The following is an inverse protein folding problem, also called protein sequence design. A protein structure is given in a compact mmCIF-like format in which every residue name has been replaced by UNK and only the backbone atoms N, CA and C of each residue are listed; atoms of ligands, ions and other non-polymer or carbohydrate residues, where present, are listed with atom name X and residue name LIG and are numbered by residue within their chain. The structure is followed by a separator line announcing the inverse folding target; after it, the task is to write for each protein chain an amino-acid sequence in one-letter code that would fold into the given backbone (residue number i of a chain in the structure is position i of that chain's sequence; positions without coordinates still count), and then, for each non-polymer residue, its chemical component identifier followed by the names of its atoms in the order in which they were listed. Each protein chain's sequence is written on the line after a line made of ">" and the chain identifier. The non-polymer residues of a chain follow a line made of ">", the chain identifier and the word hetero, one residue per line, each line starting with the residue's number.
data_IF_857584456685
#
_entry.id   IF_857584456685
#
_cell.length_a   1.000
_cell.length_b   1.000
_cell.length_c   1.000
_cell.angle_alpha   90.00
_cell.angle_beta   90.00
_cell.angle_gamma   90.00
#
_symmetry.space_group_name_H-M   'P 1'
#
loop_
_entity.id
_entity.type
_entity.pdbx_description
1 polymer ?
#
# COMPACT_ATOMS: atom_id res chain seq x y z
N UNK A 1 29.92 -0.80 11.71
CA UNK A 1 28.60 -0.21 10.88
C UNK A 1 27.64 -1.02 10.82
N UNK A 2 26.17 -0.74 11.23
CA UNK A 2 25.55 -1.23 11.27
C UNK A 2 24.52 -1.16 9.74
N UNK A 3 23.90 -2.32 9.61
CA UNK A 3 23.56 -2.42 7.88
C UNK A 3 22.60 -1.27 7.11
N UNK A 4 22.15 -0.44 8.10
CA UNK A 4 21.08 0.63 7.51
C UNK A 4 22.61 2.00 7.22
N UNK A 5 23.36 1.98 8.56
CA UNK A 5 24.55 3.02 7.79
C UNK A 5 25.26 2.91 6.57
N UNK A 6 25.74 1.42 6.81
CA UNK A 6 26.28 1.27 4.94
C UNK A 6 25.36 1.35 4.24
N UNK A 7 23.53 1.33 4.18
CA UNK A 7 22.95 1.39 2.98
C UNK A 7 23.55 2.89 3.19
N UNK A 8 23.43 3.72 4.04
CA UNK A 8 23.16 5.06 3.76
C UNK A 8 24.40 5.82 3.27
N UNK A 9 25.71 5.15 3.45
CA UNK A 9 26.92 5.13 2.81
C UNK A 9 26.80 5.04 1.18
N UNK A 10 25.65 3.63 0.93
CA UNK A 10 25.75 3.50 -0.55
C UNK A 10 26.05 1.96 -0.95
N UNK A 11 26.38 1.19 -0.13
CA UNK A 11 27.24 -0.39 -0.13
C UNK A 11 26.31 -0.64 -0.86
N UNK A 12 26.17 -1.30 -1.83
CA UNK A 12 25.66 -2.26 -2.82
C UNK A 12 25.37 -3.91 -1.60
N UNK A 13 26.73 -4.00 -1.10
CA UNK A 13 25.80 -5.83 -0.83
C UNK A 13 24.99 -4.98 0.72
N UNK A 14 25.07 -4.03 1.33
CA UNK A 14 24.03 -3.74 2.18
C UNK A 14 22.58 -3.37 1.49
N UNK A 15 22.51 -2.98 0.61
CA UNK A 15 21.27 -1.95 -0.68
C UNK A 15 20.79 -3.84 -0.80
N UNK A 16 21.71 -4.91 -1.27
CA UNK A 16 21.27 -6.21 -1.22
C UNK A 16 20.41 -6.95 -0.31
N UNK A 17 21.12 -6.78 1.06
CA UNK A 17 20.65 -7.00 2.08
C UNK A 17 19.56 -6.99 2.02
N UNK A 18 19.37 -5.71 2.11
CA UNK A 18 17.46 -5.31 2.46
C UNK A 18 16.71 -5.27 1.12
N UNK A 19 16.92 -5.62 0.03
CA UNK A 19 15.98 -5.86 -1.02
C UNK A 19 15.69 -7.28 -0.36
N UNK A 20 16.29 -8.16 -0.53
CA UNK A 20 16.41 -9.61 0.04
C UNK A 20 15.52 -9.92 1.19
N UNK A 21 15.60 -8.72 2.27
CA UNK A 21 14.70 -8.81 3.83
C UNK A 21 13.28 -8.04 3.36
N UNK A 22 12.92 -7.54 2.17
CA UNK A 22 11.81 -6.33 2.05
C UNK A 22 11.24 -6.89 0.73
N UNK A 23 11.61 -7.06 0.02
CA UNK A 23 11.61 -7.35 -1.51
C UNK A 23 9.19 -8.01 -1.46
N UNK A 24 9.82 -9.09 -0.35
CA UNK A 24 8.06 -9.64 -0.37
C UNK A 24 7.48 -8.58 1.08
N UNK A 25 7.90 -8.07 1.47
CA UNK A 25 6.59 -6.95 2.22
C UNK A 25 6.06 -6.04 1.15
N UNK A 26 7.82 -5.38 0.42
CA UNK A 26 7.01 -4.59 -0.58
C UNK A 26 6.07 -4.57 -1.15
N UNK A 27 6.48 -5.88 -1.94
CA UNK A 27 4.85 -6.40 -2.82
C UNK A 27 3.79 -6.43 -2.42
N UNK A 28 3.60 -7.13 -0.89
CA UNK A 28 2.35 -6.93 -0.42
C UNK A 28 1.68 -5.61 -0.28
N UNK A 29 2.70 -4.41 0.32
CA UNK A 29 1.96 -3.42 0.70
C UNK A 29 1.13 -2.84 -0.90
N UNK A 30 2.40 -2.54 -2.21
CA UNK A 30 1.97 -2.54 -3.35
C UNK A 30 0.79 -3.39 -3.74
N UNK A 31 0.98 -4.51 -4.09
CA UNK A 31 -0.41 -5.18 -4.79
C UNK A 31 -1.87 -5.08 -3.92
N UNK A 32 -1.93 -4.62 -2.84
CA UNK A 32 -3.31 -4.26 -1.45
C UNK A 32 -3.52 -3.28 -2.24
N UNK A 33 -2.73 -1.58 -2.71
CA UNK A 33 -2.97 -0.43 -3.09
C UNK A 33 -3.49 -0.82 -4.76
N UNK A 34 -2.58 -0.98 -5.46
CA UNK A 34 -3.11 -1.52 -7.14
C UNK A 34 -3.62 -2.53 -7.66
N UNK A 35 -3.67 -3.45 -6.68
CA UNK A 35 -4.94 -4.81 -7.30
C UNK A 35 -4.40 -5.28 -8.29
N UNK A 36 -2.98 -5.30 -8.77
CA UNK A 36 -2.22 -5.74 -10.43
C UNK A 36 -0.97 -6.38 -10.20
N UNK A 37 -0.70 -7.98 -9.95
CA UNK A 37 0.15 -8.33 -9.60
C UNK A 37 1.19 -8.19 -10.52
N UNK A 38 1.03 -8.85 -11.66
CA UNK A 38 2.25 -7.76 -12.74
C UNK A 38 2.67 -6.35 -12.64
N UNK A 39 1.50 -5.26 -11.82
CA UNK A 39 2.38 -3.60 -11.68
C UNK A 39 2.95 -3.58 -10.46
N UNK A 40 2.35 -4.86 -8.90
CA UNK A 40 3.07 -4.70 -8.57
C UNK A 40 4.80 -5.40 -8.36
N UNK A 41 4.69 -6.34 -9.28
CA UNK A 41 6.12 -6.79 -9.20
C UNK A 41 7.45 -5.75 -9.70
N UNK A 42 6.48 -5.11 -11.10
CA UNK A 42 7.42 -3.99 -11.86
C UNK A 42 7.57 -2.87 -10.31
N UNK A 43 6.63 -2.63 -9.76
CA UNK A 43 6.58 -0.86 -8.62
C UNK A 43 7.61 -1.57 -7.63
N UNK A 44 7.77 -3.19 -7.57
CA UNK A 44 8.78 -3.53 -6.34
C UNK A 44 10.17 -3.29 -6.78
N UNK A 45 10.12 -3.16 -8.21
CA UNK A 45 11.65 -2.99 -8.55
C UNK A 45 11.94 -1.60 -8.33
N UNK A 46 11.15 -0.78 -9.48
CA UNK A 46 10.95 0.62 -9.13
C UNK A 46 11.53 0.98 -7.51
N UNK A 47 10.52 0.59 -6.59
CA UNK A 47 10.50 1.10 -5.41
C UNK A 47 11.79 0.87 -4.65
N UNK A 48 12.37 -0.38 -4.89
CA UNK A 48 14.17 -0.24 -4.63
C UNK A 48 14.92 0.76 -5.31
N UNK A 49 14.81 0.65 -6.98
CA UNK A 49 15.75 1.32 -7.57
C UNK A 49 15.56 2.71 -6.98
N UNK A 50 14.14 3.19 -6.48
CA UNK A 50 13.85 4.83 -5.84
C UNK A 50 14.42 5.10 -4.30
N UNK A 51 14.74 3.68 -3.77
CA UNK A 51 15.30 3.42 -2.32
C UNK A 51 16.92 4.14 -2.66
N UNK A 52 17.50 2.90 -3.49
CA UNK A 52 18.71 3.01 -3.72
C UNK A 52 19.16 4.43 -4.05
N UNK A 53 18.32 5.18 -5.02
CA UNK A 53 18.82 6.41 -5.34
C UNK A 53 18.83 7.65 -4.25
N UNK A 54 17.77 7.56 -3.27
CA UNK A 54 17.70 8.06 -2.29
C UNK A 54 18.45 7.80 -0.95
N UNK A 55 19.35 6.91 -0.88
CA UNK A 55 20.02 5.88 0.14
C UNK A 55 20.57 7.65 0.64
N UNK A 56 21.21 8.48 0.82
CA UNK A 56 22.17 9.70 1.20
C UNK A 56 20.93 10.64 1.97
N UNK A 57 19.53 10.61 1.51
CA UNK A 57 18.70 10.96 1.85
C UNK A 57 18.25 10.26 3.55
N UNK A 58 18.33 8.99 3.53
CA UNK A 58 17.65 7.75 4.77
C UNK A 58 18.55 8.08 6.00
N UNK A 59 17.84 8.53 7.05
CA UNK A 59 18.63 8.96 8.26
C UNK A 59 18.85 7.72 9.01
N UNK A 60 20.03 6.95 9.21
CA UNK A 60 20.11 5.47 9.83
C UNK A 60 19.80 4.93 10.86
N UNK A 61 19.37 6.26 11.68
CA UNK A 61 18.70 6.16 13.15
C UNK A 61 17.05 6.09 12.71
N UNK A 62 16.77 6.02 11.32
CA UNK A 62 15.31 6.18 11.46
C UNK A 62 14.38 5.20 11.31
N UNK A 63 13.82 4.51 11.47
CA UNK A 63 12.60 3.15 10.62
C UNK A 63 12.95 3.09 8.89
N UNK A 64 13.20 2.50 8.92
CA UNK A 64 14.13 1.79 7.31
C UNK A 64 12.42 1.21 6.70
N UNK A 65 11.75 0.82 7.05
CA UNK A 65 10.88 -0.23 6.54
C UNK A 65 9.53 1.08 6.72
N UNK A 66 9.52 2.29 7.41
CA UNK A 66 8.82 3.18 7.31
C UNK A 66 8.77 3.96 5.87
N UNK A 67 10.18 4.59 6.21
CA UNK A 67 10.75 4.84 4.75
C UNK A 67 10.63 4.62 3.67
N UNK A 68 10.50 3.47 3.48
CA UNK A 68 10.67 2.23 1.99
C UNK A 68 9.15 2.11 1.53
N UNK A 69 8.26 2.33 2.74
CA UNK A 69 6.75 1.81 2.67
C UNK A 69 6.52 3.42 2.14
N UNK A 70 6.93 4.48 2.49
CA UNK A 70 6.84 5.87 1.91
C UNK A 70 6.77 5.60 0.48
N UNK A 71 8.29 5.44 0.24
CA UNK A 71 8.44 5.04 -1.22
C UNK A 71 7.65 4.45 -2.13
N UNK A 72 7.28 2.90 -1.48
CA UNK A 72 6.44 1.96 -2.51
C UNK A 72 5.10 2.58 -2.43
N UNK A 73 4.29 3.43 -1.73
CA UNK A 73 2.81 3.82 -1.41
C UNK A 73 2.86 4.79 -2.36
N UNK A 74 3.97 5.62 -2.77
CA UNK A 74 3.83 7.23 -3.57
C UNK A 74 4.39 6.96 -5.21
N UNK A 75 4.71 5.06 -4.79
CA UNK A 75 4.76 4.40 -6.79
C UNK A 75 3.74 3.92 -6.85
N UNK A 76 3.04 3.04 -5.94
CA UNK A 76 2.03 3.09 -6.64
C UNK A 76 0.64 3.99 -6.41
N UNK A 77 0.26 5.13 -5.55
CA UNK A 77 -0.51 5.77 -6.12
C UNK A 77 -0.10 6.70 -7.66
N UNK A 78 0.69 7.15 -7.63
CA UNK A 78 1.53 7.09 -8.72
C UNK A 78 0.98 6.20 -10.22
N UNK A 79 0.85 5.12 -10.26
CA UNK A 79 0.73 4.38 -11.02
C UNK A 79 -0.96 4.21 -11.44
N UNK A 80 -1.75 4.61 -10.03
CA UNK A 80 -2.90 4.70 -10.06
C UNK A 80 -3.57 6.24 -10.94
N UNK A 81 -2.65 7.36 -10.64
CA UNK A 81 -3.09 8.22 -11.27
C UNK A 81 -3.21 8.27 -12.35
N UNK A 82 -1.68 8.01 -13.24
CA UNK A 82 -1.73 7.46 -14.64
C UNK A 82 -2.39 6.69 -15.29
N UNK A 83 -2.78 5.28 -14.71
CA UNK A 83 -3.91 4.21 -15.50
C UNK A 83 -5.27 4.88 -15.08
N UNK A 84 -5.48 6.12 -14.15
CA UNK A 84 -7.17 6.40 -14.39
C UNK A 84 -7.07 7.35 -15.68
N UNK A 85 -5.96 7.71 -16.34
CA UNK A 85 -6.16 8.43 -17.79
C UNK A 85 -6.38 7.41 -18.86
N UNK A 86 -6.14 6.23 -18.52
CA UNK A 86 -6.32 4.96 -19.53
C UNK A 86 -7.14 4.06 -18.99
N UNK A 87 -8.53 4.08 -19.01
CA UNK A 87 -9.60 3.30 -18.34
C UNK A 87 -9.40 1.38 -18.80
N UNK A 88 -9.15 0.92 -17.76
CA UNK A 88 -9.61 -0.28 -17.88
C UNK A 88 -9.69 -1.32 -16.24
N UNK A 89 -10.90 -2.50 -16.60
CA UNK A 89 -11.33 -2.72 -15.85
C UNK A 89 -10.29 -3.42 -14.52
N UNK A 90 -10.87 -4.12 -13.32
CA UNK A 90 -9.79 -4.65 -12.62
C UNK A 90 -9.82 -6.44 -12.68
N UNK A 91 -9.05 -6.80 -12.91
CA UNK A 91 -8.52 -8.32 -13.11
C UNK A 91 -8.65 -8.88 -11.58
N UNK A 92 -9.36 -9.74 -11.33
CA UNK A 92 -9.41 -10.45 -9.74
C UNK A 92 -7.94 -11.33 -9.17
N UNK A 93 -7.30 -10.39 -8.43
CA UNK A 93 -6.30 -10.99 -7.50
C UNK A 93 -7.20 -12.13 -6.73
N UNK A 94 -6.55 -13.43 -7.39
CA UNK A 94 -7.26 -14.18 -6.34
C UNK A 94 -5.97 -14.38 -5.50
N UNK A 95 -6.38 -14.57 -3.90
CA UNK A 95 -5.52 -14.56 -2.80
C UNK A 95 -5.43 -16.53 -2.66
N UNK A 96 -5.18 -16.96 -2.65
CA UNK A 96 -5.44 -18.76 -2.23
C UNK A 96 -5.94 -18.69 -0.51
N UNK A 97 -7.17 -18.66 -0.68
CA UNK A 97 -7.79 -18.71 0.43
C UNK A 97 -8.90 -20.36 0.27
N UNK A 98 -9.64 -20.94 1.52
CA UNK A 98 -9.97 -21.54 2.25
C UNK A 98 -11.25 -22.12 1.59
N UNK A 99 -12.10 -22.50 1.43
CA UNK A 99 -13.02 -23.03 1.26
C UNK A 99 -13.99 -21.91 1.72
N UNK A 100 -14.55 -20.74 1.42
CA UNK A 100 -15.49 -19.87 1.60
C UNK A 100 -17.51 -20.15 1.01
N UNK A 101 -18.23 -19.99 2.16
CA UNK A 101 -19.30 -19.98 1.86
C UNK A 101 -19.76 -19.03 0.65
N UNK A 102 -21.17 -19.24 -0.23
CA UNK A 102 -21.33 -18.42 -1.19
C UNK A 102 -21.40 -16.86 -0.68
N UNK A 103 -22.27 -16.79 0.30
CA UNK A 103 -22.26 -15.42 1.25
C UNK A 103 -20.60 -14.83 1.57
N UNK A 104 -20.67 -15.52 2.36
CA UNK A 104 -18.88 -15.20 2.68
C UNK A 104 -18.21 -14.49 1.32
N UNK A 105 -18.43 -15.32 0.21
CA UNK A 105 -17.64 -14.82 -1.02
C UNK A 105 -17.97 -13.51 -1.69
N UNK A 106 -19.36 -13.36 -1.48
CA UNK A 106 -20.15 -12.45 -2.12
C UNK A 106 -20.24 -11.34 -1.00
N UNK A 107 -19.93 -11.46 -0.11
CA UNK A 107 -19.77 -10.32 1.24
C UNK A 107 -18.13 -9.83 0.61
N UNK A 108 -17.13 -10.79 0.45
CA UNK A 108 -15.78 -10.86 0.04
C UNK A 108 -15.69 -9.61 -0.79
N UNK A 109 -16.33 -9.68 -2.33
CA UNK A 109 -16.07 -9.27 -3.29
C UNK A 109 -16.78 -8.29 -3.51
N UNK A 110 -17.71 -7.97 -2.31
CA UNK A 110 -18.67 -6.66 -2.38
C UNK A 110 -17.84 -5.47 -1.84
N UNK A 111 -17.03 -5.82 -0.79
CA UNK A 111 -16.11 -5.20 0.14
C UNK A 111 -14.82 -4.85 -0.90
N UNK A 112 -14.33 -5.88 -1.69
CA UNK A 112 -13.11 -5.50 -2.31
C UNK A 112 -13.78 -4.46 -3.62
N UNK A 113 -15.15 -4.12 -4.50
CA UNK A 113 -15.36 -3.70 -4.85
C UNK A 113 -15.80 -2.55 -4.58
N UNK A 114 -16.13 -1.90 -3.02
CA UNK A 114 -15.85 -0.70 -2.23
C UNK A 114 -14.51 -0.36 -1.88
N UNK A 115 -13.99 -1.21 -1.60
CA UNK A 115 -12.15 -0.40 -1.67
C UNK A 115 -11.58 0.25 -3.06
N UNK A 116 -12.03 -0.55 -4.31
CA UNK A 116 -11.87 -0.73 -5.32
C UNK A 116 -12.40 0.62 -6.34
N UNK A 117 -13.73 1.32 -5.68
CA UNK A 117 -13.79 2.42 -5.76
C UNK A 117 -13.80 3.81 -5.23
N UNK A 118 -13.22 3.17 -4.22
CA UNK A 118 -12.42 4.81 -3.56
C UNK A 118 -11.31 5.48 -4.12
N UNK A 119 -11.45 6.68 -4.13
CA UNK A 119 -10.00 7.70 -4.27
C UNK A 119 -9.09 6.99 -3.99
N UNK A 120 -7.86 6.76 -4.56
CA UNK A 120 -6.58 6.69 -4.46
C UNK A 120 -5.83 6.96 -3.02
N UNK A 121 -6.13 8.27 -2.70
CA UNK A 121 -5.79 8.85 -1.12
C UNK A 121 -6.51 8.28 -0.41
N UNK A 122 -7.92 7.91 -0.29
CA UNK A 122 -8.62 7.25 0.62
C UNK A 122 -8.09 5.89 0.74
N UNK A 123 -7.91 5.18 -0.64
CA UNK A 123 -8.30 3.72 -0.03
C UNK A 123 -6.42 3.49 0.26
N UNK A 124 -5.27 4.17 -0.08
CA UNK A 124 -4.82 4.12 0.83
C UNK A 124 -3.99 3.84 2.19
N UNK A 125 -5.25 5.17 2.65
CA UNK A 125 -5.03 5.29 3.97
C UNK A 125 -6.29 4.00 4.87
N UNK A 126 -7.11 4.29 3.91
CA UNK A 126 -8.01 3.01 4.10
C UNK A 126 -7.39 1.51 4.36
N UNK A 127 -6.75 0.91 3.30
CA UNK A 127 -6.01 -0.16 3.37
C UNK A 127 -4.66 -0.47 4.53
N UNK A 128 -4.29 0.49 4.44
CA UNK A 128 -2.78 0.55 5.51
C UNK A 128 -4.02 0.82 7.11
N UNK A 129 -4.85 1.20 7.45
CA UNK A 129 -5.70 1.52 8.86
C UNK A 129 -6.59 0.11 9.07
N UNK A 130 -7.42 0.11 8.12
CA UNK A 130 -8.37 -1.10 8.14
C UNK A 130 -8.20 -2.67 7.58
N UNK A 131 -7.08 -2.95 6.74
CA UNK A 131 -7.03 -4.24 6.64
C UNK A 131 -5.09 -4.55 6.95
N UNK A 132 -4.44 -3.55 7.42
CA UNK A 132 -3.32 -3.89 7.76
C UNK A 132 -3.51 -3.15 9.42
N UNK A 133 -4.08 -2.77 9.91
CA UNK A 133 -4.40 -2.33 11.15
C UNK A 133 -2.71 -1.50 11.53
N UNK A 134 -2.61 -0.79 10.66
CA UNK A 134 -1.44 0.34 11.03
C UNK A 134 -1.86 1.60 11.82
N UNK A 135 -1.18 1.67 12.92
CA UNK A 135 -1.18 2.68 13.70
C UNK A 135 -1.28 4.77 12.80
N UNK A 136 -1.92 5.44 13.61
CA UNK A 136 -1.94 6.18 12.28
C UNK A 136 -0.92 7.11 12.08
N UNK A 137 0.17 7.27 13.41
CA UNK A 137 0.85 7.61 13.26
C UNK A 137 1.96 7.06 12.26
N UNK A 138 1.95 5.81 12.32
CA UNK A 138 3.26 4.96 11.25
C UNK A 138 1.96 5.28 9.71
N UNK A 139 1.23 4.97 9.40
CA UNK A 139 0.38 5.51 8.00
C UNK A 139 0.49 7.63 7.95
N UNK A 140 0.52 7.97 8.51
CA UNK A 140 0.93 9.64 8.15
C UNK A 140 2.65 9.64 7.81
N UNK A 141 3.18 8.88 8.43
CA UNK A 141 4.89 8.61 8.02
C UNK A 141 4.87 7.94 6.53
N UNK A 142 4.52 6.76 6.31
CA UNK A 142 4.28 5.98 4.97
C UNK A 142 3.66 6.83 4.42
N UNK A 143 3.12 7.99 4.28
CA UNK A 143 1.97 9.02 2.95
C UNK A 143 2.57 10.48 2.92
N UNK A 144 3.52 10.47 3.78
CA UNK A 144 4.19 11.40 3.99
C UNK A 144 3.39 12.62 4.37
N UNK A 145 1.84 12.73 5.13
CA UNK A 145 1.33 13.51 5.43
C UNK A 145 0.83 13.64 7.37
N UNK A 146 0.23 15.03 7.87
CA UNK A 146 0.00 15.01 9.18
C UNK A 146 -0.74 13.24 9.77
N UNK A 147 -0.82 13.36 10.84
CA UNK A 147 -1.59 12.63 11.15
C UNK A 147 -3.37 13.04 11.53
N UNK A 148 -3.21 14.54 11.91
CA UNK A 148 -4.96 14.85 11.23
C UNK A 148 -5.29 14.38 9.60
N UNK A 149 -4.71 14.40 9.22
CA UNK A 149 -4.80 14.26 7.79
C UNK A 149 -5.22 12.99 7.48
N UNK A 150 -4.84 11.71 8.03
CA UNK A 150 -5.07 10.46 8.64
C UNK A 150 -5.98 10.13 8.69
N UNK A 151 -6.22 10.77 9.39
CA UNK A 151 -7.73 10.98 10.54
C UNK A 151 -8.99 11.52 9.91
N UNK A 152 -8.49 12.67 9.44
CA UNK A 152 -9.79 13.24 7.92
C UNK A 152 -10.15 11.81 6.80
N UNK A 153 -8.81 11.64 5.96
CA UNK A 153 -8.78 10.91 5.43
C UNK A 153 -9.74 9.52 5.83
N UNK A 154 -9.19 9.09 6.14
CA UNK A 154 -9.76 7.68 7.36
C UNK A 154 -11.62 7.84 7.92
N UNK A 155 -11.45 8.97 8.07
CA UNK A 155 -13.51 9.22 8.17
C UNK A 155 -13.81 8.78 6.86
N UNK A 156 -13.64 9.94 5.76
CA UNK A 156 -14.10 9.89 4.53
C UNK A 156 -13.90 8.58 3.97
N UNK A 157 -12.89 7.71 3.75
CA UNK A 157 -13.03 6.69 3.48
C UNK A 157 -14.14 5.66 4.23
N UNK A 158 -14.18 5.48 5.28
CA UNK A 158 -15.14 4.42 5.99
C UNK A 158 -16.93 5.03 5.98
N UNK A 159 -17.13 6.34 6.01
CA UNK A 159 -18.04 6.88 4.97
C UNK A 159 -18.39 6.70 4.35
N UNK A 160 -17.67 6.60 3.23
CA UNK A 160 -18.03 6.19 1.64
C UNK A 160 -18.17 4.76 1.36
N UNK A 161 -17.01 3.87 1.95
CA UNK A 161 -17.60 2.48 2.31
C UNK A 161 -18.84 2.10 2.68
N UNK A 162 -18.89 2.76 4.30
CA UNK A 162 -20.22 2.50 4.72
C UNK A 162 -21.16 3.06 3.60
N UNK A 163 -21.26 3.64 3.05
CA UNK A 163 -22.56 4.37 1.82
C UNK A 163 -22.35 3.37 0.83
N UNK A 164 -21.64 2.90 0.14
CA UNK A 164 -21.34 1.22 -0.77
C UNK A 164 -22.04 0.47 -0.06
N UNK A 165 -21.55 0.12 0.52
CA UNK A 165 -22.24 -1.42 1.40
C UNK A 165 -23.55 -1.36 1.73
N UNK A 166 -23.89 -0.11 2.41
CA UNK A 166 -25.39 -0.15 2.24
C UNK A 166 -25.97 0.38 0.96
N UNK A 167 -25.53 0.05 -0.11
CA UNK A 167 -26.20 0.61 -1.08
C UNK A 167 -26.42 -1.10 -2.11
N UNK A 168 -25.89 -2.41 -1.32
CA UNK A 168 -25.68 -3.30 -1.99
C UNK A 168 -26.38 -4.03 -0.50
N UNK A 169 -27.08 -3.43 -0.03
CA UNK A 169 -27.99 -4.51 1.42
C UNK A 169 -26.92 -5.08 2.35
N UNK A 170 -25.58 -4.65 2.00
CA UNK A 170 -24.87 -5.31 3.49
C UNK A 170 -25.32 -3.82 4.70
N UNK A 171 -25.72 -4.42 5.50
CA UNK A 171 -25.81 -3.76 7.18
C UNK A 171 -24.40 -3.80 7.59
N UNK A 172 -23.60 -3.11 9.04
CA UNK A 172 -23.01 -3.08 9.73
C UNK A 172 -23.58 -3.76 10.64
#
# INVERSE_FOLDING_TARGET
>A
MDLLQRFAAGEVDAFESLFRQYQGDVYRWIVRIVRDTVAAEELTVETFWRAHKAHARFRADGNFAAWLRRIATNAALDQLRTRRQYVSLPEDIAAEQKPDSVAQQQTRAAIRKAFAELPPRLRAVAQLGLVEDEPYAEIAQALGISPGAVKLRMFRAVRLLRKKLQRWGMHP
#
